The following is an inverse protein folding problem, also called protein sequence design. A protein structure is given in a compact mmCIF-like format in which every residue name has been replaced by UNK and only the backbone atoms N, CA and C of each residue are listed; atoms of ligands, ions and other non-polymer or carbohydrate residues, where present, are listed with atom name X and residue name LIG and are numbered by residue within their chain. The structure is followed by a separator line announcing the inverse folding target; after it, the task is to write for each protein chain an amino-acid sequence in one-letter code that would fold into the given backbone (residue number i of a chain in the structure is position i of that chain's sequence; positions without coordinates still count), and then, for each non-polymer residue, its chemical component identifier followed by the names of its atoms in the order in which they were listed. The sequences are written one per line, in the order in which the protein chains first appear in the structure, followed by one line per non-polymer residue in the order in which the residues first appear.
data_IF_635418784437
#
_entry.id   IF_635418784437
#
_cell.length_a   1.000
_cell.length_b   1.000
_cell.length_c   1.000
_cell.angle_alpha   90.00
_cell.angle_beta   90.00
_cell.angle_gamma   90.00
#
_symmetry.space_group_name_H-M   'P 1'
#
loop_
_entity.id
_entity.type
_entity.pdbx_description
1 polymer ?
#
# COMPACT_ATOMS: atom_id res chain seq x y z
N UNK A 1 -7.21 -13.76 25.13
CA UNK A 1 -7.90 -13.20 24.47
C UNK A 1 -8.46 -13.39 23.28
N UNK A 2 -9.55 -13.84 23.08
CA UNK A 2 -9.87 -14.36 21.61
C UNK A 2 -10.21 -13.77 20.07
N UNK A 3 -9.10 -14.36 19.48
CA UNK A 3 -9.34 -13.98 18.05
C UNK A 3 -10.71 -12.99 17.46
N UNK A 4 -10.49 -11.51 17.40
CA UNK A 4 -11.51 -10.71 17.15
C UNK A 4 -11.47 -10.81 15.62
N UNK A 5 -12.90 -11.67 15.37
CA UNK A 5 -12.92 -11.45 13.83
C UNK A 5 -13.64 -10.35 13.28
N UNK A 6 -13.74 -9.10 14.47
CA UNK A 6 -14.87 -7.98 14.39
C UNK A 6 -13.72 -6.77 13.78
N UNK A 7 -11.84 -6.91 13.70
CA UNK A 7 -11.10 -6.07 12.69
C UNK A 7 -11.81 -5.58 11.72
N UNK A 8 -11.31 -4.33 11.45
CA UNK A 8 -11.79 -3.94 9.86
C UNK A 8 -11.03 -4.38 9.16
N UNK A 9 -9.29 -4.63 9.40
CA UNK A 9 -8.55 -4.96 8.57
C UNK A 9 -8.40 -6.31 7.75
N UNK A 10 -9.35 -7.49 9.34
CA UNK A 10 -9.70 -8.47 9.12
C UNK A 10 -11.06 -8.85 7.78
N UNK A 11 -12.07 -7.64 7.90
CA UNK A 11 -13.01 -7.82 6.97
C UNK A 11 -12.65 -7.30 5.47
N UNK A 12 -11.90 -6.28 5.52
CA UNK A 12 -11.43 -5.66 3.90
C UNK A 12 -10.79 -7.11 3.17
N UNK A 13 -9.75 -8.01 4.12
CA UNK A 13 -8.84 -9.07 3.35
C UNK A 13 -10.02 -10.02 3.18
N UNK A 14 -11.19 -10.16 4.06
CA UNK A 14 -11.89 -11.39 4.07
C UNK A 14 -12.95 -10.99 2.37
N UNK A 15 -13.33 -9.73 1.93
CA UNK A 15 -14.02 -9.12 1.20
C UNK A 15 -13.09 -9.40 -0.35
N UNK A 16 -12.46 -8.85 0.02
CA UNK A 16 -10.74 -8.81 -0.88
C UNK A 16 -10.90 -10.45 -1.73
N UNK A 17 -10.52 -11.48 -0.48
CA UNK A 17 -10.66 -13.04 -1.03
C UNK A 17 -12.12 -13.35 -1.50
N UNK A 18 -13.14 -12.79 -1.16
CA UNK A 18 -14.18 -13.32 -1.97
C UNK A 18 -14.44 -12.82 -3.29
N UNK A 19 -13.90 -11.54 -3.26
CA UNK A 19 -14.35 -11.38 -5.06
C UNK A 19 -13.59 -12.21 -6.14
N UNK A 20 -12.32 -12.86 -5.24
CA UNK A 20 -11.68 -13.62 -6.13
C UNK A 20 -12.03 -14.87 -6.17
N UNK A 21 -13.16 -14.92 -6.07
CA UNK A 21 -13.84 -16.48 -5.61
C UNK A 21 -13.26 -17.77 -5.33
N UNK A 22 -12.53 -17.67 -3.73
CA UNK A 22 -12.33 -18.43 -3.07
C UNK A 22 -13.01 -19.21 -2.12
N UNK A 23 -12.96 -20.32 -2.34
CA UNK A 23 -14.03 -20.45 -1.79
C UNK A 23 -14.05 -20.73 0.24
N UNK A 24 -15.24 -20.45 0.40
CA UNK A 24 -15.38 -19.90 2.62
C UNK A 24 -14.56 -20.66 3.23
N UNK A 25 -14.23 -21.99 2.97
CA UNK A 25 -13.60 -22.79 4.09
C UNK A 25 -12.02 -22.65 3.98
N UNK A 26 -11.26 -22.07 2.97
CA UNK A 26 -10.41 -21.81 2.98
C UNK A 26 -9.92 -20.36 3.57
N UNK A 27 -10.97 -19.39 3.30
CA UNK A 27 -10.84 -18.10 3.74
C UNK A 27 -10.76 -18.18 5.43
N UNK A 28 -11.83 -18.91 6.48
CA UNK A 28 -11.85 -19.31 7.48
C UNK A 28 -10.53 -19.76 8.08
N UNK A 29 -9.93 -21.09 6.85
CA UNK A 29 -8.78 -21.38 7.61
C UNK A 29 -7.75 -20.57 7.50
N UNK A 30 -7.48 -19.66 6.26
CA UNK A 30 -6.37 -18.78 6.59
C UNK A 30 -6.83 -17.68 7.74
N UNK A 31 -7.70 -17.24 8.11
CA UNK A 31 -8.12 -16.40 9.29
C UNK A 31 -8.00 -17.07 10.58
N UNK A 32 -7.96 -18.28 11.16
CA UNK A 32 -7.76 -18.62 11.57
C UNK A 32 -6.37 -19.62 11.96
N UNK A 33 -5.42 -19.47 10.57
CA UNK A 33 -4.47 -19.61 10.93
C UNK A 33 -3.23 -18.28 11.16
N UNK A 34 -3.73 -17.01 11.20
CA UNK A 34 -3.02 -15.61 10.98
C UNK A 34 -3.50 -15.31 12.59
N UNK A 35 -4.43 -16.34 13.70
CA UNK A 35 -4.98 -16.00 14.76
C UNK A 35 -4.30 -16.66 15.68
N UNK A 36 -2.86 -17.36 15.41
CA UNK A 36 -1.94 -18.19 16.28
C UNK A 36 -1.12 -16.82 16.88
N UNK A 37 -1.16 -16.90 18.40
CA UNK A 37 -0.07 -16.02 19.08
C UNK A 37 1.47 -16.10 19.03
N UNK A 38 2.02 -16.90 17.51
CA UNK A 38 2.82 -17.10 17.41
C UNK A 38 3.51 -16.38 15.61
N UNK A 39 2.32 -15.76 15.05
CA UNK A 39 1.87 -14.97 14.47
C UNK A 39 2.86 -13.72 14.58
N UNK A 40 4.15 -13.30 13.73
CA UNK A 40 4.43 -11.99 13.74
C UNK A 40 3.07 -10.90 13.39
N UNK A 41 2.98 -10.43 14.63
CA UNK A 41 2.11 -8.50 14.49
C UNK A 41 1.90 -8.14 12.85
N UNK A 42 1.77 -8.37 11.89
CA UNK A 42 1.86 -7.52 11.09
C UNK A 42 0.77 -5.61 10.66
N UNK A 43 1.98 -5.07 10.55
CA UNK A 43 1.43 -3.52 10.57
C UNK A 43 1.32 -3.17 8.81
N UNK A 44 -0.16 -2.55 9.29
CA UNK A 44 -0.33 -1.58 8.15
C UNK A 44 0.35 -0.11 8.28
N UNK A 45 1.14 0.37 7.21
CA UNK A 45 1.97 1.46 7.26
C UNK A 45 2.05 2.11 5.79
N UNK A 46 1.60 3.81 5.77
CA UNK A 46 1.24 4.68 4.87
C UNK A 46 2.54 5.46 4.69
N UNK A 47 3.21 5.17 3.34
CA UNK A 47 4.29 6.43 3.23
C UNK A 47 3.56 6.99 2.01
N UNK A 48 4.10 8.16 2.18
CA UNK A 48 3.79 9.15 1.39
C UNK A 48 5.31 10.07 0.15
N UNK A 49 4.98 10.07 -0.99
CA UNK A 49 5.88 10.46 -1.74
C UNK A 49 5.31 11.80 -2.76
N UNK A 50 6.62 12.49 -3.12
CA UNK A 50 6.53 13.45 -4.69
C UNK A 50 7.01 12.34 -5.48
N UNK A 51 6.25 11.93 -6.96
CA UNK A 51 7.03 11.52 -7.64
C UNK A 51 7.28 12.53 -9.17
N UNK A 52 7.77 12.01 -10.26
CA UNK A 52 7.75 13.08 -11.36
C UNK A 52 6.32 14.01 -11.16
N UNK A 53 6.97 15.51 -12.35
CA UNK A 53 6.11 16.36 -12.19
C UNK A 53 5.48 16.28 -10.85
N UNK A 54 5.23 16.47 -10.34
CA UNK A 54 4.67 16.25 -8.63
C UNK A 54 3.82 15.96 -8.36
N UNK A 55 3.93 14.35 -9.17
CA UNK A 55 2.82 13.50 -8.95
C UNK A 55 2.78 13.25 -7.16
N UNK A 56 1.72 13.70 -6.48
CA UNK A 56 1.51 12.95 -5.26
C UNK A 56 1.24 11.13 -5.33
N UNK A 57 2.35 10.54 -4.29
CA UNK A 57 1.98 9.03 -4.21
C UNK A 57 1.64 9.18 -2.74
N UNK A 58 1.00 7.94 -3.13
CA UNK A 58 0.40 6.93 -1.51
C UNK A 58 1.02 5.91 -1.58
N UNK A 59 1.88 4.99 -0.89
CA UNK A 59 2.34 3.78 -1.21
C UNK A 59 1.87 2.80 0.71
N UNK A 60 0.70 1.79 0.03
CA UNK A 60 0.74 1.21 1.42
C UNK A 60 1.24 -0.12 1.71
N UNK A 61 1.88 -0.29 2.75
CA UNK A 61 2.83 -1.89 3.19
C UNK A 61 2.15 -2.21 4.27
N UNK A 62 2.62 -3.75 4.52
CA UNK A 62 1.88 -4.55 5.28
C UNK A 62 3.06 -5.21 5.70
N UNK A 63 3.68 -5.20 6.99
CA UNK A 63 4.76 -5.68 7.45
C UNK A 63 5.15 -6.08 8.81
N UNK A 64 5.76 -7.11 9.20
CA UNK A 64 6.50 -7.30 10.47
C UNK A 64 7.32 -6.34 11.01
N UNK A 65 8.15 -5.40 10.14
CA UNK A 65 9.10 -4.79 10.61
C UNK A 65 8.80 -2.75 9.80
N UNK A 66 8.54 -2.85 10.48
CA UNK A 66 8.35 -0.99 10.05
C UNK A 66 9.79 -0.19 9.63
N UNK A 67 10.92 -0.77 10.28
CA UNK A 67 12.00 -0.45 9.67
C UNK A 67 12.40 -0.51 8.60
N UNK A 68 12.83 -1.97 7.89
CA UNK A 68 12.32 -2.60 7.20
C UNK A 68 11.91 -2.01 6.53
N UNK A 69 10.51 -1.91 5.79
CA UNK A 69 9.76 -1.63 5.01
C UNK A 69 10.07 -0.01 4.73
N UNK A 70 10.36 0.64 5.80
CA UNK A 70 10.74 2.57 5.59
C UNK A 70 12.15 2.27 5.04
N UNK A 71 13.36 1.20 5.03
CA UNK A 71 14.54 1.07 4.17
C UNK A 71 14.49 0.74 2.92
N UNK A 72 13.54 -0.15 2.63
CA UNK A 72 13.23 -0.57 1.11
C UNK A 72 12.62 0.35 0.14
N UNK A 73 11.21 0.96 0.87
CA UNK A 73 10.45 1.84 0.30
C UNK A 73 11.64 3.19 0.00
N UNK A 74 12.16 3.83 1.37
CA UNK A 74 13.63 4.60 1.01
C UNK A 74 14.67 4.58 -0.43
N UNK A 75 15.21 3.13 -0.23
CA UNK A 75 16.11 2.82 -1.23
C UNK A 75 15.07 2.87 -2.77
N UNK A 76 14.17 2.25 -3.18
CA UNK A 76 13.37 2.36 -4.43
C UNK A 76 13.14 3.69 -4.91
N UNK A 77 12.71 4.66 -4.29
CA UNK A 77 12.73 6.03 -4.07
C UNK A 77 14.14 6.75 -4.47
N UNK A 78 14.85 6.63 -3.77
CA UNK A 78 15.87 6.96 -4.46
C UNK A 78 16.86 6.58 -5.42
N UNK A 79 16.50 5.44 -5.30
CA UNK A 79 17.34 4.89 -7.23
C UNK A 79 16.66 5.62 -8.45
N UNK A 80 15.07 5.89 -8.01
CA UNK A 80 14.50 6.71 -9.14
C UNK A 80 14.56 8.23 -8.98
N UNK A 81 15.16 8.68 -8.17
CA UNK A 81 15.55 10.38 -7.90
C UNK A 81 14.57 10.62 -6.83
N UNK A 82 13.75 10.26 -5.98
CA UNK A 82 12.71 10.68 -5.08
C UNK A 82 13.04 10.37 -3.83
N UNK A 83 12.37 10.68 -2.89
CA UNK A 83 12.38 10.83 -1.63
C UNK A 83 10.88 10.33 -0.89
N UNK A 84 10.85 10.05 0.70
CA UNK A 84 10.18 9.53 1.19
C UNK A 84 9.47 11.23 1.85
N UNK A 85 8.16 12.01 2.00
CA UNK A 85 7.59 12.74 2.34
C UNK A 85 7.31 12.34 4.07
N UNK A 86 7.03 13.74 4.75
CA UNK A 86 6.57 13.16 5.94
C UNK A 86 4.81 12.75 5.77
N UNK A 87 4.58 12.30 6.73
CA UNK A 87 2.94 11.93 6.81
C UNK A 87 2.18 13.36 6.82
N UNK A 88 1.12 13.34 5.86
CA UNK A 88 0.22 14.28 5.27
C UNK A 88 0.83 15.05 4.16
N UNK A 89 1.99 14.90 3.81
CA UNK A 89 2.15 15.54 2.90
C UNK A 89 1.43 16.08 0.98
N UNK A 90 1.03 14.27 0.96
CA UNK A 90 0.16 14.16 -0.27
C UNK A 90 -0.89 13.62 0.01
N UNK A 91 -0.70 12.92 1.30
CA UNK A 91 -2.39 12.45 1.20
C UNK A 91 -3.81 13.48 1.10
N UNK A 92 -3.40 14.73 0.96
CA UNK A 92 -4.80 15.47 0.73
C UNK A 92 -4.77 15.59 -0.56
N UNK A 93 -4.03 14.95 -1.18
CA UNK A 93 -4.82 15.04 -2.78
C UNK A 93 -5.43 13.90 -3.28
N UNK A 94 -5.89 13.05 -2.12
CA UNK A 94 -6.75 11.92 -2.17
C UNK A 94 -7.79 11.79 -1.22
N UNK A 95 -8.54 10.77 -1.21
CA UNK A 95 -10.00 10.61 -0.27
C UNK A 95 -9.72 8.93 -0.25
N UNK A 96 -9.66 8.44 1.03
CA UNK A 96 -10.00 6.92 1.30
C UNK A 96 -11.37 6.25 1.14
N UNK A 97 -11.38 5.58 -0.30
CA UNK A 97 -12.88 4.99 -0.03
C UNK A 97 -12.85 3.64 -0.37
N UNK A 98 -13.91 2.92 0.60
CA UNK A 98 -13.73 1.57 0.49
C UNK A 98 -12.54 0.45 0.61
N UNK A 99 -11.61 1.45 1.30
CA UNK A 99 -10.36 1.23 1.69
C UNK A 99 -9.21 1.63 0.63
N UNK A 100 -9.69 1.63 -0.16
CA UNK A 100 -8.68 2.22 -1.51
C UNK A 100 -8.31 3.65 -1.33
N UNK A 101 -7.36 4.18 -1.98
CA UNK A 101 -7.15 5.99 -1.84
C UNK A 101 -7.57 6.34 -3.49
N UNK A 102 -8.66 7.16 -3.72
CA UNK A 102 -8.92 7.45 -4.77
C UNK A 102 -8.29 9.20 -4.87
N UNK A 103 -7.45 9.26 -6.12
CA UNK A 103 -7.23 10.82 -6.12
C UNK A 103 -8.27 11.63 -6.35
N UNK A 104 -8.55 12.95 -6.02
CA UNK A 104 -9.63 14.14 -5.56
C UNK A 104 -9.45 14.97 -6.83
N UNK A 105 -7.96 15.23 -7.30
CA UNK A 105 -7.35 15.87 -8.40
C UNK A 105 -6.39 15.00 -9.05
N UNK A 106 -6.21 15.61 -10.16
CA UNK A 106 -5.01 14.82 -11.17
C UNK A 106 -3.61 16.11 -11.88
N UNK A 107 -2.87 15.56 -11.96
CA UNK A 107 -1.47 16.44 -12.80
C UNK A 107 -1.47 15.37 -13.56
N UNK A 108 -1.10 16.38 -14.56
CA UNK A 108 -0.75 15.69 -16.16
C UNK A 108 0.30 15.27 -16.33
N UNK A 109 1.11 14.32 -16.71
CA UNK A 109 2.62 14.03 -16.81
C UNK A 109 2.72 14.38 -18.00
N UNK A 110 4.19 14.61 -18.76
CA UNK A 110 4.78 14.96 -19.92
C UNK A 110 4.70 12.84 -19.55
N UNK A 111 5.28 12.47 -21.02
CA UNK A 111 5.49 10.89 -21.61
C UNK A 111 6.47 10.11 -20.71
N UNK A 112 7.47 11.26 -20.77
CA UNK A 112 8.87 10.97 -20.34
C UNK A 112 8.68 10.33 -18.75
N UNK A 113 8.21 11.83 -17.81
CA UNK A 113 7.52 11.91 -16.77
C UNK A 113 6.61 10.79 -16.32
N UNK A 114 5.63 10.13 -17.11
CA UNK A 114 5.03 9.01 -17.21
C UNK A 114 5.86 7.89 -16.99
N UNK A 115 6.95 7.59 -18.11
CA UNK A 115 7.91 6.41 -18.21
C UNK A 115 8.50 6.34 -17.17
N UNK A 116 8.65 7.48 -16.31
CA UNK A 116 9.56 7.59 -15.09
C UNK A 116 8.85 7.19 -13.97
N UNK A 117 7.27 7.51 -14.01
CA UNK A 117 6.55 7.51 -13.21
C UNK A 117 6.04 5.28 -13.08
N UNK A 118 5.85 5.06 -14.04
CA UNK A 118 5.24 3.79 -14.24
C UNK A 118 6.41 3.09 -14.26
N UNK A 119 7.61 2.84 -14.03
CA UNK A 119 9.17 2.08 -13.77
C UNK A 119 9.48 1.84 -12.28
N UNK A 120 8.77 3.36 -11.48
CA UNK A 120 9.29 3.78 -9.88
C UNK A 120 7.90 2.64 -9.50
N UNK A 121 6.51 2.81 -10.23
CA UNK A 121 5.35 2.21 -9.41
C UNK A 121 5.49 0.54 -9.44
N UNK A 122 6.16 -0.14 -10.35
CA UNK A 122 6.52 -1.39 -11.20
C UNK A 122 7.25 -1.33 -9.85
N UNK A 123 8.75 -0.99 -10.10
CA UNK A 123 9.60 -1.48 -8.81
C UNK A 123 8.96 -1.68 -7.24
N UNK A 124 7.94 -0.53 -7.01
CA UNK A 124 7.45 -0.42 -5.69
C UNK A 124 6.82 -1.41 -5.67
N UNK A 125 5.86 -1.81 -6.23
CA UNK A 125 4.84 -2.68 -6.79
C UNK A 125 5.82 -4.48 -6.46
N UNK A 126 6.58 -4.76 -7.33
CA UNK A 126 7.50 -5.61 -6.53
C UNK A 126 7.48 -5.89 -5.62
N UNK A 127 7.60 -4.69 -4.38
CA UNK A 127 8.05 -5.06 -3.35
C UNK A 127 7.67 -5.95 -2.36
N UNK A 128 8.02 -7.03 -1.75
CA UNK A 128 7.50 -7.57 -0.98
C UNK A 128 6.48 -7.13 0.71
N UNK A 129 6.97 -5.74 0.76
CA UNK A 129 6.57 -5.44 1.56
C UNK A 129 5.25 -4.24 1.80
N UNK A 130 5.00 -4.04 -0.11
CA UNK A 130 4.51 -3.35 -0.58
C UNK A 130 3.22 -3.67 -0.82
N UNK A 131 2.02 -3.36 -0.44
CA UNK A 131 0.72 -3.69 -0.62
C UNK A 131 0.21 -2.98 -1.74
N UNK A 132 -0.02 -2.33 -1.97
CA UNK A 132 -0.69 -0.95 -3.58
C UNK A 132 0.04 0.10 -3.21
N UNK A 133 0.23 0.86 -4.21
CA UNK A 133 1.02 1.71 -4.67
C UNK A 133 -0.27 2.56 -5.62
N UNK A 134 -0.16 4.09 -4.99
CA UNK A 134 -1.79 4.98 -5.42
C UNK A 134 -0.90 5.74 -5.97
N UNK A 135 -1.49 7.03 -7.53
CA UNK A 135 -1.06 8.07 -8.29
C UNK A 135 -2.23 8.97 -8.55
N UNK A 136 -1.64 10.42 -8.25
CA UNK A 136 -2.65 11.10 -8.67
C UNK A 136 -2.31 11.54 -9.81
N UNK A 137 -1.37 10.96 -10.87
CA UNK A 137 -1.07 11.40 -12.18
C UNK A 137 -1.82 10.94 -13.41
N UNK A 138 -1.95 11.21 -14.31
CA UNK A 138 -2.82 11.42 -15.69
C UNK A 138 -1.64 11.77 -16.85
#
# INVERSE_FOLDING_TARGET
MKGDVSSPILRAAIDKAREYNMPADNIERAVKKGSSTDAQTMEAITYEAYGPGGSALIIEALTESRNRAAQEVKFILSKHGFELATPGSAAWAFKKENHEWKPTMTIPLSEADGQILSALIEELEDNDEVQDVYTNAE
#
